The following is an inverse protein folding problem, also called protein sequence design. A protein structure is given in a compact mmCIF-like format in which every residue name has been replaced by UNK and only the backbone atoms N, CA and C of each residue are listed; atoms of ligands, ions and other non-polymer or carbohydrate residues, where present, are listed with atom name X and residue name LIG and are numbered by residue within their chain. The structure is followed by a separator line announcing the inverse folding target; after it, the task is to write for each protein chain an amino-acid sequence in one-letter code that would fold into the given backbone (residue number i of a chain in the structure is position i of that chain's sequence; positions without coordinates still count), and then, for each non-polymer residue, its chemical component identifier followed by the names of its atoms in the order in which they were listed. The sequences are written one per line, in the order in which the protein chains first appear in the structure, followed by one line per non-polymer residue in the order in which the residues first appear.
data_IF_972559359481
#
_entry.id   IF_972559359481
#
_cell.length_a   1.000
_cell.length_b   1.000
_cell.length_c   1.000
_cell.angle_alpha   90.00
_cell.angle_beta   90.00
_cell.angle_gamma   90.00
#
_symmetry.space_group_name_H-M   'P 1'
#
loop_
_entity.id
_entity.type
_entity.pdbx_description
1 polymer ?
#
# COMPACT_ATOMS: atom_id res chain seq x y z
N UNK A 1 -6.97 -13.60 41.21
CA UNK A 1 -6.86 -13.34 39.65
C UNK A 1 -5.19 -12.17 39.87
N UNK A 2 -4.50 -12.67 39.11
CA UNK A 2 -2.89 -11.87 39.60
C UNK A 2 -3.15 -10.73 38.25
N UNK A 3 -3.54 -9.23 38.09
CA UNK A 3 -3.11 -8.80 37.12
C UNK A 3 -2.07 -8.56 36.59
N UNK A 4 -1.91 -8.61 35.28
CA UNK A 4 -0.91 -8.70 34.75
C UNK A 4 -0.65 -7.22 34.65
N UNK A 5 0.48 -7.31 34.98
CA UNK A 5 1.30 -6.12 35.08
C UNK A 5 1.76 -5.57 33.99
N UNK A 6 1.31 -4.16 32.89
CA UNK A 6 1.57 -3.65 31.85
C UNK A 6 2.29 -2.25 32.15
N UNK A 7 3.90 -2.43 31.55
CA UNK A 7 4.39 -1.29 31.99
C UNK A 7 4.71 -0.42 30.46
N UNK A 8 4.81 0.83 30.53
CA UNK A 8 5.69 1.42 29.22
C UNK A 8 7.17 2.12 29.54
N UNK A 9 7.88 2.19 28.66
CA UNK A 9 8.90 2.86 28.33
C UNK A 9 9.64 2.86 27.42
N UNK A 10 10.65 3.78 26.92
CA UNK A 10 11.33 4.41 25.86
C UNK A 10 11.70 3.24 25.15
N UNK A 11 11.62 2.94 23.66
CA UNK A 11 12.47 1.48 23.06
C UNK A 11 13.97 1.99 23.16
N UNK A 12 14.84 0.74 23.11
CA UNK A 12 16.25 0.81 22.97
C UNK A 12 16.47 0.01 21.78
N UNK A 13 17.83 0.42 21.99
CA UNK A 13 18.18 -0.29 20.34
C UNK A 13 17.87 -1.96 20.69
N UNK A 14 17.98 -2.72 21.44
CA UNK A 14 17.79 -3.83 22.08
C UNK A 14 16.06 -4.44 21.49
N UNK A 15 15.54 -3.35 21.48
CA UNK A 15 13.97 -3.74 21.20
C UNK A 15 13.78 -3.44 19.65
N UNK A 16 14.58 -3.68 18.63
CA UNK A 16 14.82 -3.63 17.14
C UNK A 16 14.18 -4.82 16.40
N UNK A 17 14.65 -5.74 16.97
CA UNK A 17 14.27 -7.17 16.35
C UNK A 17 12.44 -7.48 16.28
N UNK A 18 12.37 -7.39 17.76
CA UNK A 18 10.83 -7.45 18.21
C UNK A 18 10.28 -6.38 17.27
N UNK A 19 10.56 -4.89 17.17
CA UNK A 19 9.64 -4.17 16.86
C UNK A 19 9.86 -4.14 15.12
N UNK A 20 10.74 -5.30 14.16
CA UNK A 20 10.69 -5.25 13.23
C UNK A 20 9.69 -6.41 12.88
N UNK A 21 9.69 -7.36 13.94
CA UNK A 21 8.85 -8.44 13.86
C UNK A 21 7.06 -8.03 14.36
N UNK A 22 7.04 -6.88 15.19
CA UNK A 22 5.18 -6.36 14.98
C UNK A 22 4.87 -5.58 13.91
N UNK A 23 6.22 -5.14 13.54
CA UNK A 23 5.61 -3.95 12.25
C UNK A 23 6.35 -4.89 10.51
N UNK A 24 6.40 -5.81 10.63
CA UNK A 24 7.10 -6.73 9.68
C UNK A 24 6.67 -6.17 8.34
N UNK A 25 4.82 -6.09 8.41
CA UNK A 25 3.64 -6.38 7.00
C UNK A 25 3.77 -4.65 6.42
N UNK A 26 3.91 -3.62 7.63
CA UNK A 26 3.98 -2.49 7.28
C UNK A 26 5.84 -1.65 6.42
N UNK A 27 6.64 -2.44 6.71
CA UNK A 27 7.82 -2.13 6.03
C UNK A 27 7.71 -2.66 4.76
N UNK A 28 9.07 -1.80 4.36
CA UNK A 28 9.62 -2.14 2.84
C UNK A 28 9.70 -3.46 3.00
N UNK A 29 9.47 -4.34 1.91
CA UNK A 29 10.19 -5.37 1.66
C UNK A 29 11.43 -5.36 1.14
N UNK A 30 12.28 -6.48 2.22
CA UNK A 30 13.89 -6.29 3.02
C UNK A 30 13.95 -7.90 3.62
N UNK A 31 15.31 -8.28 3.61
CA UNK A 31 15.53 -9.06 4.50
C UNK A 31 15.81 -8.53 6.21
N UNK A 32 15.42 -9.81 6.34
CA UNK A 32 15.03 -9.61 7.94
C UNK A 32 15.91 -8.93 8.92
N UNK A 33 17.53 -8.76 8.56
CA UNK A 33 18.73 -8.25 8.98
C UNK A 33 18.53 -6.39 9.01
N UNK A 34 18.67 -6.30 7.27
CA UNK A 34 17.70 -4.43 6.83
C UNK A 34 16.74 -4.16 7.77
N UNK A 35 15.75 -4.88 7.93
CA UNK A 35 14.50 -4.52 8.72
C UNK A 35 14.96 -4.00 10.42
N UNK A 36 16.07 -4.90 10.88
CA UNK A 36 16.35 -5.00 11.85
C UNK A 36 17.32 -3.44 12.31
N UNK A 37 18.12 -3.57 11.13
CA UNK A 37 19.17 -2.30 11.16
C UNK A 37 18.23 -0.76 10.72
N UNK A 38 16.98 -1.06 10.01
CA UNK A 38 16.52 0.48 9.84
C UNK A 38 15.64 0.81 10.92
N UNK A 39 14.92 -0.53 12.20
CA UNK A 39 15.23 0.29 13.01
C UNK A 39 15.59 0.46 14.18
N UNK A 40 16.68 0.26 14.03
CA UNK A 40 17.67 0.88 15.35
C UNK A 40 18.21 2.32 14.45
N UNK A 41 17.90 2.83 13.54
CA UNK A 41 18.10 4.11 13.21
C UNK A 41 16.52 4.70 13.67
N UNK A 42 15.64 4.19 13.47
CA UNK A 42 14.51 4.65 13.97
C UNK A 42 14.34 5.23 14.98
N UNK A 43 14.64 4.14 16.09
CA UNK A 43 15.06 4.24 17.70
C UNK A 43 15.79 5.38 17.85
N UNK A 44 17.19 5.22 17.10
CA UNK A 44 18.23 6.70 17.65
C UNK A 44 17.81 7.52 17.46
N UNK A 45 16.75 7.76 16.24
CA UNK A 45 16.48 9.47 15.76
C UNK A 45 15.47 9.96 16.23
N UNK A 46 14.85 8.75 16.69
CA UNK A 46 13.34 9.06 18.15
C UNK A 46 14.22 9.66 19.73
N UNK A 47 15.02 8.55 19.77
CA UNK A 47 15.72 8.97 21.24
C UNK A 47 16.61 10.48 21.10
N UNK A 48 16.96 11.46 20.17
CA UNK A 48 17.77 12.33 19.99
C UNK A 48 16.88 13.22 19.49
N UNK A 49 15.65 13.27 19.81
CA UNK A 49 14.95 14.26 19.13
C UNK A 49 13.62 14.69 20.60
N UNK A 50 13.50 15.98 21.14
CA UNK A 50 12.73 16.36 21.91
C UNK A 50 11.26 16.08 21.46
N UNK A 51 11.00 16.10 19.67
CA UNK A 51 9.74 16.04 19.45
C UNK A 51 9.46 14.71 19.12
N UNK A 52 9.88 13.50 19.10
CA UNK A 52 9.48 12.22 18.86
C UNK A 52 9.79 11.46 19.99
N UNK A 53 9.13 10.30 20.10
CA UNK A 53 9.25 9.20 21.25
C UNK A 53 9.21 7.65 20.71
N UNK A 54 9.67 6.46 20.48
CA UNK A 54 9.32 5.48 20.70
C UNK A 54 8.91 4.66 21.67
N UNK A 55 8.09 4.20 22.14
CA UNK A 55 7.26 3.54 23.01
C UNK A 55 7.19 2.00 22.90
N UNK A 56 7.53 1.08 23.60
CA UNK A 56 7.34 -0.12 23.78
C UNK A 56 6.33 -0.26 25.21
N UNK A 57 5.55 -1.32 24.75
CA UNK A 57 4.75 -1.86 26.20
C UNK A 57 5.23 -2.89 26.00
N UNK A 58 5.41 -3.06 27.35
CA UNK A 58 5.77 -4.48 28.01
C UNK A 58 4.88 -5.36 28.96
N UNK A 59 4.99 -6.69 28.77
CA UNK A 59 4.24 -7.30 29.78
C UNK A 59 5.59 -8.46 29.99
N UNK A 60 5.25 -8.86 31.65
CA UNK A 60 6.07 -10.21 32.12
C UNK A 60 7.65 -9.89 31.49
N UNK A 61 8.12 -8.46 31.22
CA UNK A 61 9.51 -8.04 30.65
C UNK A 61 9.92 -8.61 29.18
N UNK A 62 8.96 -8.64 28.60
CA UNK A 62 9.01 -8.42 26.83
C UNK A 62 7.84 -7.52 26.25
N UNK A 63 8.39 -7.13 25.48
CA UNK A 63 8.22 -6.05 24.38
C UNK A 63 6.56 -6.79 24.17
N UNK A 64 5.40 -6.21 24.43
CA UNK A 64 4.26 -6.80 24.02
C UNK A 64 3.46 -5.74 22.70
N UNK A 65 4.15 -4.88 22.79
CA UNK A 65 3.20 -3.96 22.13
C UNK A 65 4.35 -2.48 21.46
N UNK A 66 4.08 -1.43 20.50
CA UNK A 66 4.60 -0.26 20.41
C UNK A 66 4.03 0.58 19.89
N UNK A 67 4.58 1.87 19.91
CA UNK A 67 3.79 3.33 19.35
C UNK A 67 4.99 4.03 18.97
N UNK A 68 4.77 4.79 17.85
CA UNK A 68 6.14 5.79 17.65
C UNK A 68 4.95 7.37 17.19
N UNK A 69 5.51 8.19 18.38
CA UNK A 69 5.00 9.30 18.13
C UNK A 69 5.66 10.55 18.02
N UNK A 70 4.82 11.66 17.46
CA UNK A 70 5.97 12.44 16.72
C UNK A 70 4.81 14.25 17.04
N UNK A 71 5.91 14.90 17.64
CA UNK A 71 4.75 15.97 17.06
C UNK A 71 4.59 16.71 16.22
N UNK A 72 3.48 17.34 15.80
CA UNK A 72 3.75 17.54 13.86
C UNK A 72 1.73 18.37 14.33
N UNK A 73 1.55 17.89 12.72
CA UNK A 73 -0.09 18.58 12.43
C UNK A 73 -0.45 17.38 11.93
N UNK A 74 -1.81 17.40 11.87
CA UNK A 74 -2.81 16.04 10.81
C UNK A 74 -2.18 16.16 9.10
N UNK A 75 -2.39 17.49 8.55
CA UNK A 75 -2.10 18.22 7.62
C UNK A 75 -1.31 19.48 7.64
N UNK A 76 -0.29 19.48 6.39
CA UNK A 76 0.58 20.73 6.45
C UNK A 76 0.06 22.21 6.09
N UNK A 77 -1.44 22.15 5.66
CA UNK A 77 -2.31 23.48 5.50
C UNK A 77 -3.43 23.74 6.81
N UNK A 78 -2.93 23.00 8.11
CA UNK A 78 -3.98 23.14 9.20
C UNK A 78 -2.51 23.12 10.17
N UNK A 79 -2.55 23.84 10.62
CA UNK A 79 -1.21 24.12 11.89
C UNK A 79 -1.43 24.23 13.27
N UNK A 80 -2.74 23.65 13.54
CA UNK A 80 -3.40 22.93 14.66
C UNK A 80 -2.39 21.80 15.00
N UNK A 81 -1.78 21.85 16.15
CA UNK A 81 -0.52 20.86 16.53
C UNK A 81 -1.44 19.75 17.36
N UNK A 82 -0.29 18.31 17.04
CA UNK A 82 -0.80 17.54 17.73
C UNK A 82 0.14 16.28 17.87
N UNK A 83 -0.05 15.37 18.50
CA UNK A 83 0.85 14.08 18.22
C UNK A 83 0.80 12.80 17.57
N UNK A 84 1.15 12.75 16.59
CA UNK A 84 0.71 11.93 15.38
C UNK A 84 1.19 10.85 16.26
N UNK A 85 0.47 9.35 16.52
CA UNK A 85 0.51 8.04 16.88
C UNK A 85 0.44 7.70 15.83
N UNK A 86 1.76 7.42 15.55
CA UNK A 86 2.08 6.42 13.72
C UNK A 86 2.12 4.60 14.41
N UNK A 87 1.96 4.27 13.45
CA UNK A 87 1.30 2.53 13.74
C UNK A 87 1.44 2.20 14.94
N UNK A 88 0.42 2.12 15.93
CA UNK A 88 -0.18 1.61 17.28
C UNK A 88 -0.32 0.06 17.04
N UNK A 89 0.84 -1.01 17.67
CA UNK A 89 0.25 -2.02 17.55
C UNK A 89 0.81 -2.91 18.73
N UNK A 90 0.07 -4.47 18.89
CA UNK A 90 0.11 -4.95 19.80
C UNK A 90 0.32 -6.12 19.56
N UNK A 91 1.18 -7.26 19.79
CA UNK A 91 1.28 -8.64 19.34
C UNK A 91 -0.01 -9.36 19.54
N UNK A 92 -0.14 -9.95 18.70
CA UNK A 92 -1.35 -10.78 18.80
C UNK A 92 -1.90 -11.86 20.35
N UNK A 93 -0.83 -12.34 20.65
CA UNK A 93 -0.58 -13.00 21.99
C UNK A 93 -0.83 -12.68 22.89
N UNK A 94 -0.59 -11.00 22.96
CA UNK A 94 -0.79 -10.25 24.56
C UNK A 94 -2.09 -9.24 24.21
N UNK A 95 -2.92 -9.27 23.48
CA UNK A 95 -3.95 -8.75 22.96
C UNK A 95 -4.75 -8.70 24.11
N UNK A 96 -5.81 -7.76 24.73
CA UNK A 96 -6.28 -7.95 25.97
C UNK A 96 -6.39 -7.91 27.57
N UNK A 97 -4.55 -7.44 27.09
CA UNK A 97 -3.95 -7.26 28.62
C UNK A 97 -3.69 -5.93 29.01
N UNK A 98 -4.32 -4.62 28.25
CA UNK A 98 -3.96 -3.57 28.35
C UNK A 98 -2.85 -2.93 27.58
N UNK A 99 -2.03 -3.64 27.46
CA UNK A 99 -0.84 -3.12 26.27
C UNK A 99 -1.43 -1.65 25.53
N UNK A 100 -2.19 -2.22 24.53
CA UNK A 100 -3.12 -1.06 23.64
C UNK A 100 -3.12 0.40 24.65
N UNK A 101 -3.82 0.30 25.74
CA UNK A 101 -4.44 1.15 26.40
C UNK A 101 -3.26 1.71 27.06
N UNK A 102 -2.17 1.17 27.61
CA UNK A 102 -1.08 1.90 27.85
C UNK A 102 -0.38 2.36 26.88
N UNK A 103 -0.03 1.86 25.79
CA UNK A 103 0.45 2.85 24.79
C UNK A 103 -0.34 4.35 24.49
N UNK A 104 -1.94 4.29 24.35
CA UNK A 104 -2.17 5.25 24.34
C UNK A 104 -2.44 6.58 25.21
N UNK A 105 -1.93 5.93 26.92
CA UNK A 105 -1.81 6.49 27.65
C UNK A 105 -0.48 7.54 27.60
N UNK A 106 0.33 6.48 27.12
CA UNK A 106 1.67 7.22 26.77
C UNK A 106 1.60 7.93 26.13
N UNK A 107 0.94 8.25 24.95
CA UNK A 107 0.57 8.89 23.59
C UNK A 107 -0.04 10.07 24.27
N UNK A 108 -1.29 10.26 25.45
CA UNK A 108 -2.25 11.52 25.92
C UNK A 108 -0.90 12.21 26.85
N UNK A 109 -0.19 11.51 27.41
CA UNK A 109 1.28 11.84 28.30
C UNK A 109 2.01 12.86 27.96
N UNK A 110 2.35 11.89 26.36
CA UNK A 110 3.17 12.71 25.38
C UNK A 110 2.74 14.09 25.08
N UNK A 111 1.51 14.25 24.34
CA UNK A 111 1.10 15.22 23.74
C UNK A 111 1.05 16.51 25.31
N UNK A 112 0.21 16.12 26.42
CA UNK A 112 0.25 16.74 27.65
C UNK A 112 1.66 17.65 28.04
N UNK A 113 2.27 16.55 27.78
CA UNK A 113 4.02 16.87 28.52
C UNK A 113 4.42 18.05 27.41
N UNK A 114 4.29 17.85 25.99
CA UNK A 114 3.97 18.97 24.94
C UNK A 114 3.55 20.21 24.51
N UNK A 115 2.41 20.28 25.69
CA UNK A 115 1.75 21.29 25.72
C UNK A 115 0.30 20.98 24.62
N UNK A 116 0.02 20.21 23.81
CA UNK A 116 -0.92 19.61 22.69
C UNK A 116 -2.06 19.21 23.16
N UNK A 117 -3.13 19.83 22.86
CA UNK A 117 -4.23 18.55 23.05
C UNK A 117 -4.64 17.83 21.95
N UNK A 118 -4.23 17.52 20.90
CA UNK A 118 -4.75 16.97 20.23
C UNK A 118 -3.94 15.33 19.81
N UNK A 119 -4.82 14.53 19.52
CA UNK A 119 -4.04 12.98 19.07
C UNK A 119 -4.58 12.69 17.81
N UNK A 120 -3.47 12.37 16.70
CA UNK A 120 -3.81 12.00 15.61
C UNK A 120 -3.09 10.62 15.36
N UNK A 121 -4.23 9.72 14.74
CA UNK A 121 -3.09 7.96 14.36
C UNK A 121 -3.78 7.36 13.29
N UNK A 122 -3.58 6.92 12.76
CA UNK A 122 -3.79 5.87 11.19
C UNK A 122 -3.69 4.62 11.95
N UNK A 123 -4.75 3.96 11.66
CA UNK A 123 -5.30 2.53 11.51
C UNK A 123 -5.03 1.59 10.46
N UNK A 124 -5.31 0.68 9.88
CA UNK A 124 -5.58 -0.22 8.70
C UNK A 124 -7.20 0.22 8.85
N UNK A 125 -7.59 0.26 7.72
CA UNK A 125 -9.28 1.26 7.30
C UNK A 125 -9.94 -0.04 7.29
N UNK A 126 -9.22 -1.64 7.03
CA UNK A 126 -10.25 -2.80 6.94
C UNK A 126 -10.26 -3.43 8.59
N UNK A 127 -9.22 -2.82 9.11
CA UNK A 127 -9.07 -3.62 10.35
C UNK A 127 -10.13 -2.96 11.50
N UNK A 128 -11.55 -3.37 11.80
CA UNK A 128 -12.81 -3.13 12.41
C UNK A 128 -12.49 -3.40 13.93
N UNK A 129 -11.47 -3.98 14.68
CA UNK A 129 -11.17 -4.22 15.60
C UNK A 129 -10.13 -2.81 15.82
N UNK A 130 -9.45 -2.40 15.20
CA UNK A 130 -8.60 -1.05 15.45
C UNK A 130 -9.44 -0.03 15.56
N UNK A 131 -10.05 0.25 14.27
CA UNK A 131 -10.98 1.38 14.16
C UNK A 131 -12.12 1.27 15.66
N UNK A 132 -12.76 -0.07 15.93
CA UNK A 132 -13.90 0.28 17.04
C UNK A 132 -12.91 0.68 18.62
N UNK A 133 -11.86 0.06 18.59
CA UNK A 133 -10.82 0.81 19.33
C UNK A 133 -10.74 2.01 19.42
N UNK A 134 -10.43 2.39 18.57
CA UNK A 134 -10.01 4.29 18.56
C UNK A 134 -11.17 5.11 18.88
N UNK A 135 -12.43 4.67 18.22
CA UNK A 135 -14.12 5.06 18.39
C UNK A 135 -14.32 5.12 19.99
N UNK A 136 -13.86 3.93 20.94
CA UNK A 136 -14.06 3.91 21.86
C UNK A 136 -13.58 4.78 22.91
N UNK A 137 -11.62 5.41 22.18
CA UNK A 137 -11.16 6.29 23.32
C UNK A 137 -11.40 7.26 22.79
N UNK A 138 -12.48 7.88 21.98
CA UNK A 138 -13.03 9.29 21.44
C UNK A 138 -12.30 10.02 20.30
N UNK A 139 -11.74 9.24 19.49
CA UNK A 139 -10.62 9.25 18.42
C UNK A 139 -12.17 8.99 16.67
N UNK A 140 -12.15 10.16 16.72
CA UNK A 140 -12.90 10.50 15.08
C UNK A 140 -12.51 10.41 13.66
N UNK A 141 -12.37 9.78 12.92
CA UNK A 141 -12.14 9.42 11.24
C UNK A 141 -12.09 10.65 10.55
N UNK A 142 -10.95 11.41 10.21
CA UNK A 142 -10.87 12.97 9.46
C UNK A 142 -10.47 12.51 8.26
N UNK A 143 -9.49 11.14 7.97
CA UNK A 143 -8.84 11.25 6.73
C UNK A 143 -8.74 9.79 6.23
N UNK A 144 -8.49 9.11 5.23
CA UNK A 144 -7.78 8.32 4.66
C UNK A 144 -6.36 8.29 3.54
N UNK A 145 -5.61 7.72 4.23
CA UNK A 145 -4.38 7.78 3.14
C UNK A 145 -4.51 6.29 2.13
N UNK A 146 -4.27 7.31 0.98
CA UNK A 146 -3.73 5.82 -0.10
C UNK A 146 -2.61 5.71 -0.54
N UNK A 147 -2.18 4.79 -0.96
CA UNK A 147 -0.16 4.54 -1.35
C UNK A 147 -0.53 3.69 -2.30
N UNK A 148 0.08 3.65 -3.80
CA UNK A 148 -0.11 3.00 -5.00
C UNK A 148 1.52 3.52 -5.58
N UNK A 149 2.25 2.59 -6.28
CA UNK A 149 3.66 3.18 -6.91
C UNK A 149 3.48 3.82 -8.09
N UNK A 150 4.21 4.95 -7.76
CA UNK A 150 3.81 6.25 -8.92
C UNK A 150 3.70 6.33 -10.43
N UNK A 151 4.65 4.52 -10.46
CA UNK A 151 4.36 4.37 -12.37
C UNK A 151 2.96 3.35 -12.50
N UNK A 152 2.38 3.19 -11.10
CA UNK A 152 0.77 2.91 -11.32
C UNK A 152 -0.14 3.98 -11.66
N UNK A 153 0.36 4.55 -10.57
CA UNK A 153 -0.70 5.94 -10.82
C UNK A 153 -0.26 6.91 -11.60
N UNK A 154 0.90 6.74 -12.76
CA UNK A 154 0.84 7.93 -13.80
C UNK A 154 0.38 6.85 -15.22
N UNK A 155 0.20 5.47 -15.16
CA UNK A 155 -0.38 4.74 -16.07
C UNK A 155 -1.83 5.46 -16.35
N UNK A 156 -1.93 5.05 -15.29
CA UNK A 156 -3.59 5.39 -15.17
C UNK A 156 -4.19 6.97 -15.44
N UNK A 157 -3.54 7.66 -14.73
CA UNK A 157 -3.90 9.17 -15.27
C UNK A 157 -3.54 9.72 -16.16
N UNK A 158 -2.17 9.01 -16.89
CA UNK A 158 -2.15 9.51 -18.63
C UNK A 158 -2.99 9.46 -19.20
N UNK A 159 -3.48 10.23 -20.22
CA UNK A 159 -4.93 10.16 -21.01
C UNK A 159 -4.55 8.92 -22.07
N UNK A 160 -5.38 8.01 -22.34
CA UNK A 160 -5.21 6.85 -22.88
C UNK A 160 -5.54 7.56 -24.52
N UNK A 161 -4.50 8.60 -25.01
CA UNK A 161 -4.75 9.18 -26.72
C UNK A 161 -5.77 7.95 -27.23
N UNK A 162 -6.62 7.99 -27.87
CA UNK A 162 -7.34 7.31 -28.62
C UNK A 162 -5.93 7.14 -29.61
N UNK A 163 -5.70 5.54 -29.92
CA UNK A 163 -4.55 5.23 -30.32
C UNK A 163 -4.96 5.55 -32.07
N UNK A 164 -4.21 5.97 -32.90
CA UNK A 164 -4.49 6.14 -34.34
C UNK A 164 -5.12 4.79 -34.95
N UNK A 165 -5.64 3.40 -34.01
CA UNK A 165 -5.92 2.63 -34.30
C UNK A 165 -7.07 2.58 -35.10
N UNK A 166 -7.34 3.42 -35.96
CA UNK A 166 -8.03 3.65 -36.80
C UNK A 166 -7.00 3.37 -38.31
N UNK A 167 -5.91 3.85 -38.21
CA UNK A 167 -5.39 4.54 -39.59
C UNK A 167 -4.91 2.85 -40.34
N UNK A 168 -4.10 2.50 -39.00
CA UNK A 168 -3.69 0.90 -39.42
C UNK A 168 -4.32 -0.12 -39.45
N UNK A 169 -5.30 -0.14 -38.94
CA UNK A 169 -6.43 -0.96 -39.48
C UNK A 169 -6.96 -0.50 -40.76
N UNK A 170 -7.41 0.07 -41.02
CA UNK A 170 -8.08 1.17 -42.45
C UNK A 170 -6.83 0.66 -43.17
N UNK A 171 -5.46 1.12 -43.74
CA UNK A 171 -4.69 1.11 -44.29
C UNK A 171 -4.49 -0.39 -44.44
N UNK A 172 -4.62 -1.52 -43.53
CA UNK A 172 -4.21 -2.67 -43.73
C UNK A 172 -5.67 -3.64 -44.18
N UNK A 173 -6.66 -3.20 -44.18
CA UNK A 173 -7.76 -3.78 -45.21
C UNK A 173 -8.06 -3.39 -46.36
N UNK A 174 -7.73 -2.14 -46.52
CA UNK A 174 -7.54 -1.32 -47.72
C UNK A 174 -6.68 -2.06 -49.05
N UNK A 175 -5.21 -1.98 -48.08
CA UNK A 175 -3.85 -3.12 -48.94
C UNK A 175 -4.90 -4.68 -49.19
N UNK A 176 -5.35 -5.53 -48.62
CA UNK A 176 -6.12 -6.45 -48.22
C UNK A 176 -7.25 -6.62 -49.73
N UNK A 177 -7.65 -5.43 -49.30
CA UNK A 177 -8.90 -5.14 -50.53
C UNK A 177 -8.48 -5.28 -52.34
N UNK A 178 -7.29 -4.17 -51.91
CA UNK A 178 -6.60 -3.88 -53.45
C UNK A 178 -6.03 -5.67 -53.62
N UNK A 179 -5.36 -6.34 -52.95
CA UNK A 179 -4.96 -7.61 -53.12
C UNK A 179 -5.72 -8.37 -53.79
N UNK A 180 -6.92 -8.43 -53.25
CA UNK A 180 -7.97 -9.17 -53.61
C UNK A 180 -8.40 -9.00 -55.14
N UNK A 181 -8.67 -8.12 -54.92
CA UNK A 181 -8.78 -7.25 -56.64
C UNK A 181 -7.81 -7.38 -57.84
N UNK A 182 -6.54 -7.37 -57.17
CA UNK A 182 -5.60 -7.55 -58.79
C UNK A 182 -5.74 -9.27 -58.69
N UNK A 183 -6.03 -10.44 -57.97
CA UNK A 183 -6.24 -11.59 -58.37
C UNK A 183 -7.38 -11.88 -58.86
N UNK A 184 -8.40 -11.03 -58.76
CA UNK A 184 -9.60 -11.26 -59.34
C UNK A 184 -9.86 -10.87 -60.86
N UNK A 185 -8.75 -9.79 -61.02
CA UNK A 185 -8.44 -9.20 -62.56
C UNK A 185 -7.31 -10.17 -63.33
N UNK A 186 -6.37 -10.91 -62.45
CA UNK A 186 -5.44 -11.91 -63.00
C UNK A 186 -5.67 -13.35 -62.69
N UNK A 187 -7.12 -13.66 -62.67
CA UNK A 187 -8.01 -14.97 -63.01
C UNK A 187 -8.71 -15.20 -64.29
N UNK A 188 -8.64 -14.02 -65.07
CA UNK A 188 -9.74 -13.70 -66.14
C UNK A 188 -9.19 -13.93 -67.58
N UNK A 189 -7.77 -14.80 -67.83
CA UNK A 189 -7.27 -14.97 -69.24
C UNK A 189 -6.60 -16.33 -69.21
N UNK A 190 -7.60 -17.43 -69.14
CA UNK A 190 -7.40 -18.69 -69.50
C UNK A 190 -7.98 -18.79 -70.59
N UNK A 191 -7.22 -19.01 -72.05
CA UNK A 191 -7.41 -19.48 -73.47
C UNK A 191 -8.62 -20.50 -73.39
N UNK A 192 -9.71 -20.93 -73.86
CA UNK A 192 -10.37 -22.06 -74.49
C UNK A 192 -9.73 -23.08 -74.48
N UNK A 193 -9.86 -24.24 -74.05
CA UNK A 193 -9.36 -25.74 -74.80
C UNK A 193 -10.78 -25.69 -76.08
N UNK A 194 -10.54 -25.97 -77.15
CA UNK A 194 -11.10 -26.27 -78.32
C UNK A 194 -11.05 -27.96 -77.93
N UNK A 195 -12.19 -28.06 -77.90
CA UNK A 195 -12.26 -29.55 -78.12
C UNK A 195 -12.58 -30.10 -79.70
N UNK A 196 -12.37 -31.39 -79.47
CA UNK A 196 -12.49 -32.38 -81.01
C UNK A 196 -13.23 -33.05 -80.73
N UNK A 197 -14.34 -33.15 -81.02
CA UNK A 197 -15.08 -34.69 -81.27
C UNK A 197 -15.24 -35.50 -81.61
N UNK A 198 -15.81 -36.73 -80.81
CA UNK A 198 -15.39 -37.98 -81.20
C UNK A 198 -16.70 -38.33 -82.74
N UNK A 199 -15.98 -39.48 -83.33
CA UNK A 199 -16.98 -40.12 -84.20
C UNK A 199 -17.97 -40.84 -83.79
N UNK A 200 -19.09 -41.29 -83.96
CA UNK A 200 -20.33 -41.70 -84.21
C UNK A 200 -20.06 -42.84 -84.20
N UNK A 201 -21.23 -43.78 -83.71
CA UNK A 201 -21.61 -45.17 -83.41
C UNK A 201 -23.18 -45.25 -84.16
N UNK A 202 -23.54 -46.45 -84.50
CA UNK A 202 -23.33 -47.63 -84.70
C UNK A 202 -23.97 -48.50 -85.65
N UNK A 203 -23.60 -49.40 -86.41
CA UNK A 203 -24.02 -50.43 -86.89
C UNK A 203 -22.92 -51.33 -88.08
#
# INVERSE_FOLDING_TARGET
MSRTSVATRLACREDAPALAELWGDLMRRADRSEQVADLELVIKDAAASPEQRLVVAEVDGQVAGAIYLRLGTVSPINLEPCVQSIHPRVFDHVRRHGAGRALVEAAAAFAEESGVLHLATAVPAQSRDANRFMARIGLAPVATYRVGPTSVVRSRITPQRPAEAGAGRNLSKVLAARRSQRRARGGAEQPPLTGEQPPVAPD
#
